data_IF_369510814063
#
_entry.id   IF_369510814063
#
_cell.length_a   1.000
_cell.length_b   1.000
_cell.length_c   1.000
_cell.angle_alpha   90.00
_cell.angle_beta   90.00
_cell.angle_gamma   90.00
#
_symmetry.space_group_name_H-M   'P 1'
#
loop_
_entity.id
_entity.type
_entity.pdbx_description
1 polymer ?
#
# COMPACT_ATOMS: atom_id res chain seq x y z
N UNK A 1 -10.37 -52.67 -5.76
CA UNK A 1 -11.64 -53.80 -5.33
C UNK A 1 -12.66 -52.20 -5.48
N UNK A 2 -13.90 -52.65 -6.20
CA UNK A 2 -15.07 -51.98 -6.82
C UNK A 2 -15.79 -51.03 -5.47
N UNK A 3 -16.38 -49.86 -5.72
CA UNK A 3 -17.57 -50.30 -5.05
C UNK A 3 -18.44 -48.38 -5.94
N UNK A 4 -18.97 -48.82 -7.10
CA UNK A 4 -19.86 -47.96 -7.84
C UNK A 4 -21.25 -48.01 -6.96
N UNK A 5 -21.65 -46.99 -6.69
CA UNK A 5 -23.01 -46.49 -6.30
C UNK A 5 -23.64 -45.58 -7.29
N UNK A 6 -24.42 -46.07 -8.08
CA UNK A 6 -25.48 -44.91 -8.79
C UNK A 6 -26.77 -45.19 -8.08
N UNK A 7 -27.31 -44.11 -7.93
CA UNK A 7 -28.56 -43.88 -7.60
C UNK A 7 -29.11 -42.38 -8.23
N UNK A 8 -29.77 -42.49 -9.54
CA UNK A 8 -31.56 -42.45 -9.50
C UNK A 8 -32.41 -41.40 -9.21
N UNK A 9 -33.05 -40.52 -10.20
CA UNK A 9 -33.86 -40.36 -10.59
C UNK A 9 -34.68 -39.85 -9.57
N UNK A 10 -35.10 -38.71 -9.78
CA UNK A 10 -36.62 -38.10 -9.58
C UNK A 10 -36.98 -36.78 -10.22
N UNK A 11 -37.64 -36.45 -11.15
CA UNK A 11 -38.40 -35.84 -12.06
C UNK A 11 -39.30 -35.25 -11.30
N UNK A 12 -39.41 -34.06 -10.77
CA UNK A 12 -41.19 -33.78 -11.00
C UNK A 12 -41.36 -32.42 -11.32
N UNK A 13 -42.17 -32.76 -12.57
CA UNK A 13 -43.08 -31.78 -13.17
C UNK A 13 -44.45 -31.15 -12.29
N UNK A 14 -44.65 -30.04 -12.24
CA UNK A 14 -45.72 -29.14 -11.96
C UNK A 14 -45.85 -27.96 -11.53
N UNK A 15 -46.03 -26.89 -12.12
CA UNK A 15 -47.70 -26.84 -13.28
C UNK A 15 -47.72 -25.24 -13.23
N UNK A 16 -47.85 -25.08 -14.56
CA UNK A 16 -48.54 -23.61 -14.84
C UNK A 16 -49.80 -22.69 -13.86
N UNK A 17 -49.62 -21.73 -13.69
CA UNK A 17 -50.35 -20.57 -13.10
C UNK A 17 -50.20 -19.51 -13.60
N UNK A 18 -50.54 -18.98 -14.67
CA UNK A 18 -50.97 -17.50 -15.22
C UNK A 18 -51.79 -16.96 -14.41
N UNK A 19 -51.51 -15.19 -13.93
CA UNK A 19 -52.33 -14.35 -13.64
C UNK A 19 -51.67 -13.33 -13.89
N UNK A 20 -52.54 -12.71 -15.13
CA UNK A 20 -52.50 -11.33 -15.88
C UNK A 20 -53.31 -9.96 -14.87
N UNK A 21 -52.38 -8.94 -14.41
CA UNK A 21 -52.48 -7.95 -13.22
C UNK A 21 -52.09 -6.87 -14.05
N UNK A 22 -52.44 -6.08 -14.73
CA UNK A 22 -53.18 -3.96 -15.67
C UNK A 22 -52.26 -3.56 -14.36
N UNK A 23 -51.19 -2.60 -15.03
CA UNK A 23 -50.81 -1.67 -15.02
C UNK A 23 -51.17 -0.55 -14.18
N UNK A 24 -50.84 0.29 -13.33
CA UNK A 24 -50.27 1.95 -13.72
C UNK A 24 -49.20 2.33 -13.71
N UNK A 25 -49.13 3.62 -14.92
CA UNK A 25 -47.84 3.80 -14.84
C UNK A 25 -47.14 5.00 -13.71
N UNK A 26 -46.27 5.00 -13.29
CA UNK A 26 -45.82 6.21 -12.22
C UNK A 26 -44.23 6.50 -12.83
N UNK A 27 -44.53 7.90 -12.97
CA UNK A 27 -43.55 8.51 -13.63
C UNK A 27 -42.03 8.88 -13.14
N UNK A 28 -40.89 8.36 -13.44
CA UNK A 28 -39.78 8.07 -13.21
C UNK A 28 -39.23 9.62 -12.95
N UNK A 29 -39.03 9.84 -11.68
CA UNK A 29 -38.26 11.59 -11.76
C UNK A 29 -36.90 10.86 -11.96
N UNK A 30 -36.21 11.29 -13.07
CA UNK A 30 -34.31 10.71 -13.06
C UNK A 30 -33.91 12.27 -11.82
N UNK A 31 -33.79 11.41 -11.21
CA UNK A 31 -32.55 12.17 -10.42
C UNK A 31 -31.29 11.22 -10.87
N UNK A 32 -31.02 12.67 -11.98
CA UNK A 32 -28.93 12.43 -12.29
C UNK A 32 -28.51 12.22 -11.09
N UNK A 33 -28.15 11.79 -10.24
CA UNK A 33 -27.15 11.81 -9.42
C UNK A 33 -25.46 11.76 -9.90
N UNK A 34 -24.93 12.73 -10.56
CA UNK A 34 -23.80 12.83 -10.92
C UNK A 34 -22.37 12.52 -9.47
N UNK A 35 -22.35 11.28 -9.23
CA UNK A 35 -21.75 10.80 -8.49
C UNK A 35 -20.06 10.94 -9.38
N UNK A 36 -19.64 12.39 -8.60
CA UNK A 36 -18.04 12.66 -9.03
C UNK A 36 -17.67 11.83 -8.32
N UNK A 37 -16.79 10.74 -9.00
CA UNK A 37 -16.02 9.43 -8.64
C UNK A 37 -14.57 10.32 -8.38
N UNK A 38 -14.18 10.88 -8.07
CA UNK A 38 -12.92 11.19 -8.11
C UNK A 38 -12.14 9.88 -8.31
N UNK A 39 -11.50 9.81 -9.22
CA UNK A 39 -11.01 8.63 -9.59
C UNK A 39 -9.21 8.80 -9.29
N UNK A 40 -9.41 9.06 -7.61
CA UNK A 40 -7.57 8.88 -7.17
C UNK A 40 -7.19 7.54 -7.59
N UNK A 41 -6.80 7.56 -8.63
CA UNK A 41 -5.64 6.38 -8.86
C UNK A 41 -5.15 6.17 -7.30
N UNK A 42 -5.22 5.25 -6.66
CA UNK A 42 -4.65 4.69 -5.02
C UNK A 42 -2.86 4.62 -5.36
N UNK A 43 -2.18 5.30 -5.95
CA UNK A 43 -0.94 4.72 -5.89
C UNK A 43 -0.38 4.45 -4.96
N UNK A 44 -0.10 2.63 -5.51
CA UNK A 44 0.41 1.62 -4.58
C UNK A 44 1.79 2.22 -4.23
N UNK A 45 1.89 1.86 -2.74
CA UNK A 45 3.23 2.09 -2.58
C UNK A 45 4.27 0.86 -2.81
N UNK A 46 5.48 1.13 -3.59
CA UNK A 46 6.36 0.06 -3.66
C UNK A 46 6.94 -0.88 -3.11
N UNK A 47 6.69 -2.30 -2.98
CA UNK A 47 7.55 -3.39 -2.31
C UNK A 47 8.80 -2.98 -2.59
N UNK A 48 10.09 -2.85 -1.87
CA UNK A 48 11.16 -2.36 -2.25
C UNK A 48 11.81 -4.22 -1.45
N UNK A 49 12.92 -4.48 -2.97
CA UNK A 49 13.55 -5.58 -2.47
C UNK A 49 15.05 -5.19 -2.39
N UNK A 50 16.22 -5.58 -2.17
CA UNK A 50 17.65 -5.26 -1.88
C UNK A 50 18.16 -4.93 -3.14
N UNK A 51 17.78 -5.81 -3.88
CA UNK A 51 18.43 -5.28 -5.58
C UNK A 51 17.88 -3.89 -5.85
N UNK A 52 16.46 -3.84 -5.75
CA UNK A 52 15.76 -2.71 -6.02
C UNK A 52 16.26 -2.05 -5.61
N UNK A 53 16.45 -1.81 -4.18
CA UNK A 53 17.01 -0.60 -3.37
C UNK A 53 18.27 -0.13 -3.58
N UNK A 54 19.07 -0.97 -4.05
CA UNK A 54 20.83 -0.69 -4.78
C UNK A 54 20.66 0.12 -5.99
N UNK A 55 19.59 0.00 -6.93
CA UNK A 55 19.23 0.37 -7.93
C UNK A 55 18.76 2.02 -7.77
N UNK A 56 17.82 2.11 -6.87
CA UNK A 56 16.99 3.27 -7.01
C UNK A 56 17.06 4.22 -5.67
N UNK A 57 18.29 3.62 -4.22
CA UNK A 57 18.43 4.33 -3.35
C UNK A 57 19.28 4.54 -3.10
N UNK A 58 20.60 3.02 -2.88
CA UNK A 58 21.91 3.20 -2.02
C UNK A 58 22.47 1.96 -3.02
N UNK A 59 23.59 1.92 -3.64
CA UNK A 59 24.35 1.01 -3.90
C UNK A 59 25.54 0.25 -2.85
N UNK A 60 25.10 0.02 -2.09
CA UNK A 60 25.96 -0.62 -0.58
C UNK A 60 27.22 -1.45 -0.76
N UNK A 61 27.23 -2.17 -1.91
CA UNK A 61 27.97 -3.24 -2.64
C UNK A 61 29.35 -2.41 -3.35
N UNK A 62 29.14 -1.03 -3.97
CA UNK A 62 29.45 0.08 -4.75
C UNK A 62 30.37 0.77 -3.29
N UNK A 63 29.29 1.35 -2.28
CA UNK A 63 30.06 2.30 -1.81
C UNK A 63 29.73 1.66 -0.23
N UNK A 64 30.31 0.54 0.31
CA UNK A 64 30.20 0.21 1.46
C UNK A 64 30.62 1.31 3.06
N UNK A 65 31.58 1.86 2.62
CA UNK A 65 31.70 2.41 3.62
C UNK A 65 31.11 4.22 3.68
N UNK A 66 30.41 4.53 3.20
CA UNK A 66 29.59 5.76 3.10
C UNK A 66 27.74 6.26 2.23
N UNK A 67 27.28 6.64 2.64
CA UNK A 67 26.06 7.09 2.54
C UNK A 67 25.93 7.35 0.66
N UNK A 68 26.04 7.26 -0.28
CA UNK A 68 25.35 7.64 -1.24
C UNK A 68 24.29 7.17 -1.95
N UNK A 69 23.52 8.19 -2.67
CA UNK A 69 22.09 8.47 -2.50
C UNK A 69 21.66 8.57 -4.28
N UNK A 70 21.48 7.52 -5.12
CA UNK A 70 20.59 7.36 -6.35
C UNK A 70 19.61 7.62 -6.56
N UNK A 71 18.84 8.17 -5.63
CA UNK A 71 17.66 8.81 -6.15
C UNK A 71 17.61 9.84 -6.83
N UNK A 72 16.79 10.10 -7.31
CA UNK A 72 16.41 11.57 -7.96
C UNK A 72 15.56 12.82 -7.58
N UNK A 73 14.95 12.23 -6.24
CA UNK A 73 13.84 13.08 -5.25
C UNK A 73 13.98 12.31 -3.95
N UNK A 74 13.47 12.87 -2.81
CA UNK A 74 13.86 12.22 -1.64
C UNK A 74 13.36 11.13 -1.65
N UNK A 75 13.22 10.33 -0.48
CA UNK A 75 12.94 8.72 -0.49
C UNK A 75 11.96 8.77 0.63
N UNK A 76 11.07 8.23 1.06
CA UNK A 76 10.74 8.02 2.21
C UNK A 76 10.17 6.01 2.20
N UNK A 77 10.88 5.23 3.49
CA UNK A 77 10.99 3.90 3.22
C UNK A 77 10.26 3.22 4.53
N UNK A 78 9.00 2.70 4.93
CA UNK A 78 8.36 1.69 5.66
C UNK A 78 9.11 0.74 6.01
N UNK A 79 9.75 0.35 7.11
CA UNK A 79 9.98 -0.98 7.32
C UNK A 79 8.71 -1.61 8.64
N UNK A 80 8.60 -2.95 7.50
CA UNK A 80 7.22 -3.82 8.22
C UNK A 80 7.10 -5.21 8.26
N UNK A 81 6.32 -5.48 8.68
CA UNK A 81 5.59 -7.08 8.54
C UNK A 81 4.21 -7.32 8.57
N UNK A 82 3.78 -8.25 8.05
CA UNK A 82 2.65 -8.29 7.67
C UNK A 82 1.50 -8.85 8.88
N UNK A 83 2.12 -9.16 9.82
CA UNK A 83 1.58 -9.44 11.52
C UNK A 83 1.33 -8.47 12.35
N UNK A 84 2.51 -7.24 12.17
CA UNK A 84 2.59 -5.92 12.97
C UNK A 84 1.15 -5.73 13.00
N UNK A 85 0.77 -5.18 14.31
CA UNK A 85 -0.64 -4.51 14.44
C UNK A 85 -0.08 -3.18 13.93
N UNK A 86 0.66 -2.28 14.73
CA UNK A 86 1.03 -0.75 14.53
C UNK A 86 1.31 -0.26 13.44
N UNK A 87 2.62 -1.40 12.67
CA UNK A 87 2.45 -1.44 11.20
C UNK A 87 0.72 -0.74 10.22
N UNK A 88 -0.10 -2.09 10.21
CA UNK A 88 -1.59 -2.06 9.84
C UNK A 88 -2.18 -0.53 10.24
N UNK A 89 -1.76 -0.04 10.85
CA UNK A 89 -2.40 1.70 11.09
C UNK A 89 -1.44 2.99 10.80
N UNK A 90 -0.14 2.65 10.39
CA UNK A 90 0.65 3.21 9.64
C UNK A 90 0.80 3.30 8.16
N UNK A 91 0.46 2.30 7.46
CA UNK A 91 0.50 1.66 6.33
C UNK A 91 -0.35 2.94 5.68
N UNK A 92 -2.00 3.43 5.98
CA UNK A 92 -2.98 3.98 5.22
C UNK A 92 -2.13 5.25 4.88
N UNK A 93 -1.60 5.60 6.01
CA UNK A 93 -1.21 7.00 6.00
C UNK A 93 0.16 7.12 5.39
N UNK A 94 0.83 6.21 4.62
CA UNK A 94 1.96 6.15 3.96
C UNK A 94 1.65 6.27 2.45
N UNK A 95 0.54 5.43 2.60
CA UNK A 95 -0.32 5.15 0.95
C UNK A 95 -0.97 7.00 0.87
N UNK A 96 -1.20 7.34 1.83
CA UNK A 96 -1.90 8.83 1.83
C UNK A 96 -0.54 9.81 1.06
N UNK A 97 0.43 9.63 2.01
CA UNK A 97 1.57 10.47 2.18
C UNK A 97 2.42 10.23 0.00
N UNK A 98 2.48 8.82 -0.25
CA UNK A 98 2.69 8.68 -1.43
C UNK A 98 1.80 9.15 -3.03
N UNK A 99 0.35 9.62 -2.47
CA UNK A 99 -0.65 10.12 -2.97
C UNK A 99 -0.19 11.48 -3.22
N UNK A 100 0.06 12.42 -1.96
CA UNK A 100 -0.19 13.56 -1.21
C UNK A 100 1.24 13.95 -2.27
N UNK A 101 2.02 13.38 -2.29
CA UNK A 101 3.70 14.02 -2.84
C UNK A 101 3.73 13.29 -3.95
N UNK A 102 3.00 13.00 -4.51
CA UNK A 102 3.51 12.03 -6.00
C UNK A 102 3.80 12.97 -6.95
N UNK A 103 5.06 12.32 -7.38
CA UNK A 103 5.71 13.00 -8.07
C UNK A 103 6.82 13.60 -7.97
N UNK A 104 7.03 13.63 -6.38
CA UNK A 104 7.81 14.35 -5.43
C UNK A 104 8.97 13.99 -4.79
N UNK A 105 8.13 12.88 -4.12
CA UNK A 105 8.64 11.91 -3.05
C UNK A 105 8.44 10.03 -3.44
N UNK A 106 9.78 9.62 -3.47
CA UNK A 106 9.10 8.17 -3.68
C UNK A 106 9.29 7.93 -2.04
N UNK A 107 8.49 7.04 -1.97
CA UNK A 107 7.33 6.26 -1.18
C UNK A 107 7.57 4.79 -1.49
N UNK A 108 8.52 3.88 -0.29
CA UNK A 108 8.88 2.79 -0.61
C UNK A 108 8.43 1.95 0.76
N UNK A 109 8.28 0.42 0.59
CA UNK A 109 7.70 -0.22 1.74
C UNK A 109 8.39 -1.41 1.75
N UNK A 110 9.29 -1.84 2.95
CA UNK A 110 10.25 -3.15 2.98
C UNK A 110 9.71 -4.30 4.17
N UNK A 111 9.36 -5.24 3.56
CA UNK A 111 9.20 -6.42 4.50
C UNK A 111 10.51 -7.02 4.97
N UNK A 112 10.34 -6.42 6.78
CA UNK A 112 11.73 -7.62 7.31
C UNK A 112 11.96 -8.41 7.43
N UNK A 113 11.09 -9.55 7.08
CA UNK A 113 11.57 -10.50 7.12
C UNK A 113 12.09 -11.48 5.99
N UNK A 114 11.18 -10.47 4.82
CA UNK A 114 11.82 -10.70 3.59
C UNK A 114 13.00 -10.31 3.34
N UNK A 115 13.05 -9.16 3.36
CA UNK A 115 14.49 -7.74 3.32
C UNK A 115 15.68 -7.98 4.62
N UNK A 116 15.63 -9.23 5.01
CA UNK A 116 16.62 -9.58 6.50
C UNK A 116 17.95 -8.21 6.45
N UNK A 117 18.96 -8.85 5.05
CA UNK A 117 19.57 -7.87 4.64
C UNK A 117 19.28 -6.26 4.86
N UNK A 118 18.41 -5.85 4.40
CA UNK A 118 18.03 -4.15 4.21
C UNK A 118 17.34 -4.06 5.84
N UNK A 119 16.84 -4.61 6.62
CA UNK A 119 16.91 -4.21 7.92
C UNK A 119 17.99 -4.25 8.76
N UNK A 120 18.80 -5.79 8.66
CA UNK A 120 20.40 -5.42 9.33
C UNK A 120 21.09 -4.08 8.81
N UNK A 121 21.41 -3.58 7.42
CA UNK A 121 22.10 -2.32 6.89
C UNK A 121 21.00 -1.36 7.60
N UNK A 122 20.15 -0.98 8.03
CA UNK A 122 19.75 0.09 8.25
C UNK A 122 19.58 -0.22 10.14
N UNK A 123 20.01 -1.06 10.94
CA UNK A 123 19.59 -1.53 12.20
C UNK A 123 18.25 -1.44 12.85
N UNK A 124 17.27 -2.47 12.07
CA UNK A 124 15.88 -1.69 12.61
C UNK A 124 15.21 -3.01 13.82
N UNK A 125 15.47 -2.46 14.53
CA UNK A 125 15.54 -3.37 16.06
C UNK A 125 13.75 -3.58 16.29
N UNK A 126 13.00 -2.49 15.93
CA UNK A 126 11.85 -2.15 15.72
C UNK A 126 10.73 -1.70 14.94
N UNK A 127 9.19 -2.55 14.87
CA UNK A 127 8.65 -2.17 13.72
C UNK A 127 7.74 -1.45 13.84
N UNK A 128 6.59 -0.25 13.65
CA UNK A 128 7.52 -0.06 11.84
C UNK A 128 8.44 0.92 12.25
N UNK A 129 9.07 1.02 11.01
CA UNK A 129 10.28 1.79 11.20
C UNK A 129 10.43 2.79 9.84
N UNK A 130 10.16 4.06 10.05
CA UNK A 130 10.32 4.97 9.17
C UNK A 130 11.99 5.32 8.80
N UNK A 131 12.04 5.48 7.33
CA UNK A 131 13.44 6.09 7.28
C UNK A 131 13.06 7.36 6.54
N UNK A 132 13.41 8.59 6.15
CA UNK A 132 13.73 9.48 5.82
C UNK A 132 14.84 9.63 5.17
N UNK A 133 15.26 9.91 3.62
CA UNK A 133 15.67 10.10 2.82
C UNK A 133 15.88 11.33 2.44
N UNK A 134 16.38 12.44 2.75
CA UNK A 134 16.89 13.42 1.70
C UNK A 134 17.85 13.41 0.74
N UNK A 135 17.57 14.20 -0.56
CA UNK A 135 18.57 14.27 -1.62
C UNK A 135 19.77 14.36 -1.22
N UNK A 136 20.08 15.33 -0.27
CA UNK A 136 21.75 15.52 0.42
C UNK A 136 21.48 15.14 1.95
N UNK A 137 22.81 15.03 2.07
CA UNK A 137 22.82 14.56 3.85
C UNK A 137 22.60 13.19 4.14
N UNK A 138 22.35 12.57 5.52
CA UNK A 138 22.15 11.47 5.83
C UNK A 138 20.35 11.04 6.08
N UNK A 139 20.02 9.83 5.84
CA UNK A 139 18.61 9.50 6.38
C UNK A 139 18.86 9.77 7.60
N UNK A 140 17.81 9.93 7.52
CA UNK A 140 17.05 10.09 9.30
C UNK A 140 15.91 8.50 9.63
N UNK A 141 16.10 8.41 11.14
CA UNK A 141 15.11 7.13 11.48
C UNK A 141 14.10 7.53 12.45
N UNK A 142 13.06 7.33 12.54
CA UNK A 142 11.59 6.93 13.42
C UNK A 142 11.05 5.59 13.41
N UNK A 143 11.66 5.00 14.35
CA UNK A 143 11.14 4.02 15.05
C UNK A 143 9.85 4.01 15.61
N UNK A 144 8.83 3.55 15.90
CA UNK A 144 7.50 2.92 16.09
C UNK A 144 6.05 3.79 15.08
N UNK A 145 5.18 3.49 15.04
CA UNK A 145 3.96 4.34 14.83
C UNK A 145 3.93 5.93 15.12
N UNK A 146 3.86 6.42 14.22
CA UNK A 146 3.58 8.16 14.06
C UNK A 146 2.20 8.59 13.48
N UNK A 147 1.38 9.36 13.86
CA UNK A 147 0.62 10.08 13.31
C UNK A 147 0.52 10.92 12.46
N UNK A 148 -0.54 10.88 11.10
CA UNK A 148 0.26 11.83 10.11
C UNK A 148 0.66 13.16 9.86
N UNK A 149 0.46 14.02 11.20
CA UNK A 149 0.74 15.11 11.14
C UNK A 149 2.47 14.74 11.57
N UNK A 150 2.95 13.69 12.25
CA UNK A 150 4.45 13.38 12.39
C UNK A 150 5.33 13.62 11.19
N UNK A 151 4.41 12.50 10.35
CA UNK A 151 5.08 12.41 9.43
C UNK A 151 5.14 14.05 8.03
N UNK A 152 4.41 14.94 8.00
CA UNK A 152 4.27 16.33 7.73
C UNK A 152 5.36 16.87 8.40
N UNK A 153 5.67 16.47 10.13
CA UNK A 153 6.81 17.38 10.30
C UNK A 153 7.97 16.67 10.15
N UNK A 154 7.95 15.52 9.67
CA UNK A 154 9.30 15.30 9.28
C UNK A 154 9.97 15.48 7.83
N UNK A 155 8.56 15.56 7.02
CA UNK A 155 8.90 15.46 5.61
C UNK A 155 9.45 16.65 5.86
N UNK A 156 8.99 18.07 6.35
CA UNK A 156 9.22 19.84 6.48
C UNK A 156 10.29 19.75 6.88
N UNK A 157 11.31 19.16 7.50
CA UNK A 157 12.73 19.26 8.84
C UNK A 157 13.17 18.60 7.60
N UNK A 158 13.35 17.36 6.80
CA UNK A 158 14.14 16.29 6.61
C UNK A 158 14.02 16.66 5.05
N UNK A 159 12.89 17.59 4.26
CA UNK A 159 13.07 17.72 2.93
C UNK A 159 13.15 18.88 2.36
N UNK A 160 12.83 19.94 3.31
CA UNK A 160 12.57 21.60 3.22
C UNK A 160 11.39 21.68 2.83
N UNK A 161 10.17 20.52 2.30
CA UNK A 161 8.79 20.70 1.65
C UNK A 161 8.19 21.49 2.88
N UNK A 162 7.40 22.53 2.23
CA UNK A 162 6.28 23.06 2.88
C UNK A 162 4.90 22.35 3.03
#
# INVERSE_FOLDING_TARGET
>A
MNRLFLFSFAVFFFGLTSCSGNSPKQKESVTKQVSTQKNTKKMNVEELTAEAFKQKVMNYDKHPDKWVFEGTKPAIIDFYATWCGPCKQTAPIVEQIATDYAGQIDVYKVDVYQQQELAALFCVESIPTILFIPKQGTPQRVSGAMPRSGFDDAIKRVFGMK
#
